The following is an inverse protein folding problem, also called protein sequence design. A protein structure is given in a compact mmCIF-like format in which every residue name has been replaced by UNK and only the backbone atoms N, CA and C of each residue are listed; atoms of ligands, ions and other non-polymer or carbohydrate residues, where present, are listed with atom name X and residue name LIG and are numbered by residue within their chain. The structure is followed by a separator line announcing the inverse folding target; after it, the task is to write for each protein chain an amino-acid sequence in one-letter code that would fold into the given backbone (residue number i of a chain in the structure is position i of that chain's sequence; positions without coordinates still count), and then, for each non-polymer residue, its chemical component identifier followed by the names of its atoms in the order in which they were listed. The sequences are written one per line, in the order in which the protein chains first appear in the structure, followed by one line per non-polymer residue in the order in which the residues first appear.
data_IF_263218989058
#
_entry.id   IF_263218989058
#
_cell.length_a   1.000
_cell.length_b   1.000
_cell.length_c   1.000
_cell.angle_alpha   90.00
_cell.angle_beta   90.00
_cell.angle_gamma   90.00
#
_symmetry.space_group_name_H-M   'P 1'
#
loop_
_entity.id
_entity.type
_entity.pdbx_description
1 polymer ?
#
# COMPACT_ATOMS: atom_id res chain seq x y z
N UNK A 1 2.06 22.13 -10.93
CA UNK A 1 1.76 20.53 -9.96
C UNK A 1 0.38 20.57 -9.54
N UNK A 2 -0.58 19.59 -9.78
CA UNK A 2 -2.19 19.45 -9.47
C UNK A 2 -1.75 18.33 -8.43
N UNK A 3 -2.87 18.09 -6.99
CA UNK A 3 -2.86 17.14 -6.41
C UNK A 3 -4.28 17.04 -5.98
N UNK A 4 -4.66 15.34 -5.19
CA UNK A 4 -5.95 15.40 -4.31
C UNK A 4 -5.65 14.55 -3.68
N UNK A 5 -6.17 14.71 -2.67
CA UNK A 5 -6.47 13.73 -1.62
C UNK A 5 -7.88 13.21 -1.39
N UNK A 6 -8.06 11.53 -1.84
CA UNK A 6 -8.67 11.09 -1.63
C UNK A 6 -9.10 10.45 -0.26
N UNK A 7 -10.08 11.19 0.60
CA UNK A 7 -10.06 10.30 2.21
C UNK A 7 -11.42 11.22 2.19
N UNK A 8 -11.98 10.24 3.83
CA UNK A 8 -13.11 11.08 4.61
C UNK A 8 -12.92 12.32 4.89
N UNK A 9 -13.88 13.43 5.07
CA UNK A 9 -14.12 13.80 5.97
C UNK A 9 -13.54 14.66 7.33
N UNK A 10 -11.82 13.48 7.80
CA UNK A 10 -11.54 14.01 8.89
C UNK A 10 -11.06 15.33 9.07
N UNK A 11 -10.99 15.92 10.31
CA UNK A 11 -9.90 16.65 10.76
C UNK A 11 -8.31 16.58 9.94
N UNK A 12 -7.57 15.38 10.28
CA UNK A 12 -6.22 15.18 9.76
C UNK A 12 -6.10 15.23 8.14
N UNK A 13 -7.95 14.60 7.81
CA UNK A 13 -7.46 14.71 5.79
C UNK A 13 -7.49 16.56 5.51
N UNK A 14 -8.32 17.29 6.58
CA UNK A 14 -8.76 18.27 5.96
C UNK A 14 -7.38 19.55 6.56
N UNK A 15 -6.48 19.38 7.05
CA UNK A 15 -5.00 20.15 7.70
C UNK A 15 -3.93 19.21 6.58
N UNK A 16 -4.18 18.28 6.08
CA UNK A 16 -3.39 17.51 4.93
C UNK A 16 -3.80 18.27 4.11
N UNK A 17 -4.70 18.65 3.38
CA UNK A 17 -5.50 19.28 2.26
C UNK A 17 -4.81 20.24 2.30
N UNK A 18 -5.00 21.30 3.39
CA UNK A 18 -5.09 22.42 3.88
C UNK A 18 -3.24 23.08 3.38
N UNK A 19 -2.00 21.77 4.11
CA UNK A 19 -0.73 22.08 4.24
C UNK A 19 -0.35 21.70 2.51
N UNK A 20 -1.26 20.74 1.80
CA UNK A 20 -0.43 20.49 0.87
C UNK A 20 -0.88 22.25 -0.59
N UNK A 21 -1.92 22.89 0.08
CA UNK A 21 -1.95 24.16 -0.70
C UNK A 21 -0.90 25.20 -0.14
N UNK A 22 0.21 24.76 0.40
CA UNK A 22 1.33 25.48 0.30
C UNK A 22 2.29 24.94 -0.90
N UNK A 23 2.37 23.77 -1.25
CA UNK A 23 2.96 23.93 -2.09
C UNK A 23 2.77 23.07 -3.64
N UNK A 24 1.33 22.85 -3.40
CA UNK A 24 0.81 22.58 -5.10
C UNK A 24 0.08 23.88 -5.43
N UNK A 25 0.34 24.00 -7.15
CA UNK A 25 -0.64 24.94 -7.46
C UNK A 25 -2.11 24.63 -7.39
N UNK A 26 -2.32 23.38 -7.44
CA UNK A 26 -4.27 22.86 -7.03
C UNK A 26 -4.04 22.05 -6.22
N UNK A 27 -4.70 21.98 -4.77
CA UNK A 27 -5.57 20.88 -4.05
C UNK A 27 -6.65 20.45 -3.95
N UNK A 28 -7.09 19.44 -4.44
CA UNK A 28 -8.62 19.03 -4.31
C UNK A 28 -8.77 17.72 -3.18
N UNK A 29 -9.95 18.28 -2.58
CA UNK A 29 -10.45 17.13 -1.63
C UNK A 29 -11.57 16.22 -2.16
N UNK A 30 -11.09 14.86 -2.75
CA UNK A 30 -11.94 14.08 -3.13
C UNK A 30 -12.74 13.18 -1.97
N UNK A 31 -13.89 13.48 -1.67
CA UNK A 31 -14.29 12.85 -0.68
C UNK A 31 -15.17 11.22 -1.08
N UNK A 32 -14.33 10.19 -0.47
CA UNK A 32 -14.39 9.04 -0.89
C UNK A 32 -16.45 8.36 -0.69
N UNK A 33 -17.15 9.24 -0.22
CA UNK A 33 -18.32 8.85 -0.11
C UNK A 33 -18.90 8.82 -1.48
N UNK A 34 -18.26 10.10 -2.48
CA UNK A 34 -19.11 10.71 -3.82
C UNK A 34 -17.83 9.87 -4.89
N UNK A 35 -17.19 8.74 -4.99
CA UNK A 35 -16.05 8.01 -5.47
C UNK A 35 -16.83 6.95 -5.81
N UNK A 36 -17.03 6.79 -7.22
CA UNK A 36 -17.66 5.71 -7.84
C UNK A 36 -16.60 4.93 -8.70
N UNK A 37 -16.50 3.62 -9.09
CA UNK A 37 -15.53 2.95 -10.13
C UNK A 37 -16.47 2.30 -11.01
N UNK A 38 -16.56 2.86 -12.11
CA UNK A 38 -17.56 2.13 -13.44
C UNK A 38 -16.48 1.36 -14.37
N UNK A 39 -16.77 0.09 -14.61
CA UNK A 39 -16.00 -0.95 -14.99
C UNK A 39 -17.29 -1.37 -16.38
N UNK A 40 -17.00 -0.47 -17.39
CA UNK A 40 -17.70 -0.68 -18.58
C UNK A 40 -16.86 -0.07 -19.52
N UNK A 41 -17.08 -1.71 -20.80
CA UNK A 41 -15.96 -0.88 -21.91
C UNK A 41 -14.83 -2.03 -21.58
N UNK A 42 -13.82 -1.04 -22.41
CA UNK A 42 -12.44 -1.71 -22.04
C UNK A 42 -11.57 -1.21 -20.80
N UNK A 43 -11.58 -0.44 -20.29
CA UNK A 43 -11.01 0.52 -19.19
C UNK A 43 -12.08 1.25 -18.19
N UNK A 44 -11.48 0.65 -16.40
CA UNK A 44 -12.32 1.08 -15.41
C UNK A 44 -11.92 3.13 -15.93
N UNK A 45 -13.39 3.25 -15.13
CA UNK A 45 -13.58 4.93 -15.04
C UNK A 45 -13.71 5.46 -13.94
N UNK A 46 -12.55 5.77 -13.30
CA UNK A 46 -12.95 6.31 -11.63
C UNK A 46 -14.17 7.83 -11.53
N UNK A 47 -15.32 7.66 -10.96
CA UNK A 47 -16.30 8.91 -10.99
C UNK A 47 -16.13 9.64 -9.42
N UNK A 48 -16.37 10.63 -9.83
CA UNK A 48 -16.08 12.18 -8.73
C UNK A 48 -17.74 12.54 -8.92
N UNK A 49 -18.42 12.55 -7.73
CA UNK A 49 -20.22 12.80 -8.29
C UNK A 49 -20.71 12.60 -9.94
N UNK A 50 -19.98 11.44 -10.05
CA UNK A 50 -20.65 11.52 -11.59
C UNK A 50 -20.03 11.67 -12.98
N UNK A 51 -18.75 12.34 -12.24
CA UNK A 51 -18.45 12.97 -13.41
C UNK A 51 -16.63 12.25 -13.49
N UNK A 52 -16.30 11.75 -14.40
CA UNK A 52 -14.47 11.54 -14.64
C UNK A 52 -13.81 12.35 -13.69
N UNK A 53 -12.72 11.84 -13.24
CA UNK A 53 -11.50 12.25 -11.87
C UNK A 53 -10.62 12.89 -13.04
N UNK A 54 -10.03 14.17 -13.00
CA UNK A 54 -9.34 14.78 -13.53
C UNK A 54 -8.06 14.44 -13.25
N UNK A 55 -7.12 14.71 -13.94
CA UNK A 55 -5.49 13.81 -14.35
C UNK A 55 -5.05 14.77 -13.17
N UNK A 56 -4.43 14.07 -12.20
CA UNK A 56 -3.41 14.91 -11.18
C UNK A 56 -1.96 14.34 -11.22
N UNK A 57 -1.20 15.09 -10.92
CA UNK A 57 0.33 14.69 -10.63
C UNK A 57 0.75 13.86 -9.40
N UNK A 58 -0.23 14.24 -8.59
CA UNK A 58 -0.04 13.43 -7.02
C UNK A 58 -1.57 13.36 -6.55
N UNK A 59 -1.16 12.24 -5.75
CA UNK A 59 -2.33 11.58 -5.15
C UNK A 59 -1.97 11.03 -4.42
N UNK A 60 -2.66 11.29 -3.05
CA UNK A 60 -3.24 11.24 -1.78
C UNK A 60 -4.27 10.31 -1.01
N UNK A 61 -4.53 9.31 -1.30
CA UNK A 61 -5.66 8.15 -0.99
C UNK A 61 -5.18 7.50 0.62
N UNK A 62 -6.64 7.81 1.37
CA UNK A 62 -6.42 7.31 2.46
C UNK A 62 -8.06 7.09 3.00
N UNK A 63 -7.79 5.93 4.01
CA UNK A 63 -9.45 5.68 4.48
C UNK A 63 -8.99 5.17 5.66
N UNK A 64 -10.67 4.40 5.68
CA UNK A 64 -10.71 3.43 7.17
C UNK A 64 -10.66 2.32 6.25
N UNK A 65 -10.36 0.89 6.94
CA UNK A 65 -10.43 -0.52 6.32
C UNK A 65 -12.06 -1.12 5.73
N UNK A 66 -13.05 -0.16 6.27
CA UNK A 66 -14.20 -0.20 6.05
C UNK A 66 -14.16 0.34 4.09
N UNK A 67 -13.03 0.72 3.47
CA UNK A 67 -12.93 1.07 1.97
C UNK A 67 -11.50 0.61 1.66
N UNK A 68 -10.88 -0.43 2.04
CA UNK A 68 -9.85 -0.98 2.02
C UNK A 68 -9.86 -1.79 0.07
N UNK A 69 -10.88 -2.44 0.02
CA UNK A 69 -10.91 -2.92 -1.20
C UNK A 69 -11.02 -1.42 -2.28
N UNK A 70 -11.67 -0.58 -2.12
CA UNK A 70 -12.11 0.71 -3.24
C UNK A 70 -10.91 1.25 -2.69
N UNK A 71 -9.89 1.65 -1.79
CA UNK A 71 -8.88 2.10 -1.58
C UNK A 71 -7.99 1.68 -2.44
N UNK A 72 -7.67 0.24 -2.32
CA UNK A 72 -6.64 -0.52 -3.53
C UNK A 72 -7.19 -0.59 -4.68
N UNK A 73 -8.45 -0.37 -5.18
CA UNK A 73 -8.82 -0.28 -6.43
C UNK A 73 -8.67 1.06 -6.97
N UNK A 74 -8.72 1.85 -6.15
CA UNK A 74 -8.75 3.01 -6.77
C UNK A 74 -6.52 3.39 -6.85
N UNK A 75 -6.20 2.69 -5.93
CA UNK A 75 -4.53 2.91 -6.08
C UNK A 75 -4.14 1.91 -7.17
N UNK A 76 -4.42 0.59 -7.70
CA UNK A 76 -4.51 -0.55 -8.76
C UNK A 76 -4.66 0.87 -9.80
N UNK A 77 -5.77 1.35 -10.12
CA UNK A 77 -6.24 2.20 -11.33
C UNK A 77 -5.23 3.22 -12.08
N UNK A 78 -4.92 4.27 -10.64
CA UNK A 78 -4.26 5.60 -11.00
C UNK A 78 -2.66 5.08 -11.03
N UNK A 79 -2.35 3.89 -10.52
CA UNK A 79 -0.77 3.46 -10.82
C UNK A 79 -0.24 2.74 -11.71
N UNK A 80 -1.71 2.65 -12.76
CA UNK A 80 -1.14 2.49 -14.19
C UNK A 80 -0.92 3.85 -14.97
N UNK A 81 -1.24 4.81 -14.84
CA UNK A 81 -0.27 5.93 -15.19
C UNK A 81 1.29 6.37 -14.59
N UNK A 82 2.02 6.14 -15.63
CA UNK A 82 3.23 6.54 -15.02
C UNK A 82 3.89 8.59 -14.62
N UNK A 83 2.91 9.16 -14.79
CA UNK A 83 2.67 10.49 -14.18
C UNK A 83 2.14 10.83 -13.10
N UNK A 84 1.54 10.09 -12.60
CA UNK A 84 0.87 10.18 -11.21
C UNK A 84 2.04 9.67 -10.16
N UNK A 85 2.07 10.77 -9.19
CA UNK A 85 2.75 10.14 -7.86
C UNK A 85 1.67 9.55 -6.84
N UNK A 86 2.04 8.20 -6.64
CA UNK A 86 1.33 7.30 -5.19
C UNK A 86 1.91 7.11 -4.00
N UNK A 87 2.11 7.75 -2.61
CA UNK A 87 2.94 7.52 -1.59
C UNK A 87 2.53 6.19 -1.19
N UNK A 88 1.71 5.22 -1.25
CA UNK A 88 1.30 4.15 -0.62
C UNK A 88 0.67 3.10 -2.31
N UNK A 89 1.58 2.13 -2.09
CA UNK A 89 1.52 1.24 -3.35
C UNK A 89 -0.02 0.76 -2.79
N UNK A 90 -0.25 -0.04 -3.90
CA UNK A 90 -2.15 -0.35 -4.01
C UNK A 90 -1.75 -1.80 -3.08
N UNK A 91 -0.98 -2.39 -2.87
CA UNK A 91 -1.24 -3.74 -2.40
C UNK A 91 -1.20 -3.51 -0.25
N UNK A 92 -0.33 -1.91 -0.40
CA UNK A 92 -0.36 -1.53 0.78
C UNK A 92 -1.80 -1.35 1.49
N UNK A 93 -2.85 -1.09 0.59
CA UNK A 93 -4.52 -1.25 1.75
C UNK A 93 -4.73 -2.34 2.06
N UNK A 94 -4.16 -3.60 1.30
CA UNK A 94 -4.44 -4.98 1.50
C UNK A 94 -3.87 -5.65 3.24
N UNK A 95 -2.52 -5.44 3.03
CA UNK A 95 -1.72 -5.64 4.01
C UNK A 95 -1.92 -5.07 5.11
N UNK A 96 -2.22 -3.85 5.16
CA UNK A 96 -2.17 -2.82 6.61
C UNK A 96 -3.41 -2.39 7.18
N UNK A 97 -4.51 -3.31 6.27
CA UNK A 97 -6.15 -3.31 6.80
C UNK A 97 -5.90 -4.45 7.75
N UNK A 98 -5.42 -5.65 7.02
CA UNK A 98 -5.47 -7.22 8.05
C UNK A 98 -4.37 -7.71 8.92
N UNK A 99 -4.49 -7.78 9.85
CA UNK A 99 -3.65 -8.09 10.69
C UNK A 99 -2.66 -9.25 10.30
N UNK A 100 -3.51 -10.19 9.76
CA UNK A 100 -2.78 -11.89 9.87
C UNK A 100 -1.85 -10.82 8.40
N UNK A 101 -1.84 -10.64 7.57
CA UNK A 101 -1.30 -10.04 6.30
C UNK A 101 -0.30 -9.41 6.74
N UNK A 102 -0.82 -8.38 7.43
CA UNK A 102 0.70 -7.33 8.54
C UNK A 102 1.32 -8.34 8.76
N UNK A 103 0.97 -9.36 9.58
CA UNK A 103 2.27 -10.30 10.32
C UNK A 103 2.98 -11.26 9.55
N UNK A 104 2.52 -12.25 8.68
CA UNK A 104 3.10 -12.57 7.54
C UNK A 104 4.03 -11.59 6.60
N UNK A 105 4.01 -10.83 6.65
CA UNK A 105 4.95 -9.60 5.85
C UNK A 105 6.01 -9.14 6.52
N UNK A 106 5.58 -9.09 8.01
CA UNK A 106 6.97 -8.57 9.00
C UNK A 106 7.73 -10.06 8.97
N UNK A 107 7.10 -11.01 9.38
CA UNK A 107 7.30 -12.62 9.16
C UNK A 107 8.49 -12.95 8.01
N UNK A 108 8.30 -12.49 6.93
CA UNK A 108 8.73 -12.80 6.02
C UNK A 108 10.19 -11.98 5.78
N UNK A 109 10.39 -10.67 6.55
CA UNK A 109 11.62 -9.84 6.90
C UNK A 109 12.29 -9.91 8.12
N UNK A 110 11.36 -11.08 8.80
CA UNK A 110 12.19 -11.00 10.13
C UNK A 110 12.61 -9.87 10.87
N UNK A 111 11.27 -9.39 10.91
CA UNK A 111 10.73 -8.44 11.84
C UNK A 111 10.54 -8.63 13.25
N UNK A 112 10.30 -8.11 14.32
CA UNK A 112 10.60 -8.47 15.84
C UNK A 112 8.93 -8.29 16.33
N UNK A 113 7.92 -8.89 16.13
CA UNK A 113 6.68 -8.94 16.88
C UNK A 113 6.52 -9.81 17.49
N UNK A 114 4.99 -9.90 18.26
CA UNK A 114 4.97 -10.71 19.34
C UNK A 114 4.26 -11.94 18.91
N UNK A 115 4.68 -13.19 19.26
CA UNK A 115 4.27 -14.23 19.07
C UNK A 115 2.63 -13.92 18.64
N UNK A 116 2.24 -15.00 17.17
CA UNK A 116 0.56 -15.11 17.08
C UNK A 116 0.40 -15.97 16.40
N UNK A 117 -0.56 -16.71 16.65
CA UNK A 117 -1.17 -18.17 15.73
C UNK A 117 -2.65 -18.07 15.23
N UNK A 118 -2.75 -18.69 14.39
CA UNK A 118 -3.76 -18.66 13.44
C UNK A 118 -3.64 -19.94 13.32
N UNK A 119 -5.12 -20.57 13.87
CA UNK A 119 -6.07 -21.83 13.57
C UNK A 119 -6.68 -21.86 12.69
N UNK A 120 -6.64 -23.12 12.44
CA UNK A 120 -8.35 -23.38 11.11
C UNK A 120 -9.13 -23.87 12.05
N UNK A 121 -9.09 -24.71 13.04
CA UNK A 121 -10.11 -25.43 13.42
C UNK A 121 -9.96 -24.62 15.01
N UNK A 122 -11.61 -24.86 15.90
CA UNK A 122 -11.13 -24.76 17.09
C UNK A 122 -10.58 -25.37 18.33
N UNK A 123 -10.54 -26.50 18.05
CA UNK A 123 -9.64 -28.24 18.19
C UNK A 123 -8.26 -27.53 18.17
N UNK A 124 -7.76 -26.95 17.31
CA UNK A 124 -6.46 -26.54 16.88
C UNK A 124 -6.51 -25.51 17.60
N UNK A 125 -6.73 -24.80 17.82
CA UNK A 125 -6.64 -23.51 18.41
C UNK A 125 -7.35 -23.03 19.99
N UNK A 126 -7.30 -24.62 20.93
CA UNK A 126 -7.69 -25.16 21.93
C UNK A 126 -6.59 -25.71 22.27
N UNK A 127 -5.75 -26.51 21.45
CA UNK A 127 -4.74 -27.26 21.57
C UNK A 127 -3.49 -26.05 21.55
N UNK A 128 -3.34 -25.09 21.19
CA UNK A 128 -2.27 -23.63 21.33
C UNK A 128 -2.87 -23.01 22.60
N UNK A 129 -4.08 -22.93 23.15
CA UNK A 129 -4.39 -22.25 24.16
C UNK A 129 -3.68 -22.71 25.65
N UNK A 130 -4.03 -24.23 25.74
CA UNK A 130 -2.93 -24.53 26.31
C UNK A 130 -2.23 -25.09 26.56
N UNK A 131 -1.18 -24.70 25.62
CA UNK A 131 0.40 -24.51 25.81
C UNK A 131 0.99 -22.96 26.46
N UNK A 132 -0.21 -21.94 25.96
CA UNK A 132 0.53 -20.76 25.99
C UNK A 132 0.55 -20.02 27.40
N UNK A 133 1.59 -18.98 27.17
CA UNK A 133 1.83 -18.33 28.56
C UNK A 133 0.26 -16.92 29.06
N UNK A 134 -0.12 -16.77 30.26
CA UNK A 134 -1.34 -16.45 30.61
C UNK A 134 -0.56 -15.21 31.32
N UNK A 135 -0.96 -13.71 30.72
CA UNK A 135 -2.11 -13.59 30.05
C UNK A 135 -1.78 -13.47 28.19
N UNK A 136 -2.79 -13.40 27.61
CA UNK A 136 -3.00 -13.60 26.12
C UNK A 136 -3.85 -12.67 25.34
N UNK A 137 -3.07 -11.94 24.16
CA UNK A 137 -4.31 -11.55 23.30
C UNK A 137 -5.53 -12.44 21.81
N UNK A 138 -6.60 -11.88 21.99
CA UNK A 138 -7.10 -12.54 21.08
C UNK A 138 -7.94 -11.33 20.23
N UNK A 139 -7.77 -11.21 18.62
CA UNK A 139 -8.14 -10.09 17.88
C UNK A 139 -9.01 -10.79 16.76
N UNK A 140 -9.63 -9.82 16.29
CA UNK A 140 -10.27 -10.03 14.72
C UNK A 140 -9.16 -9.82 13.68
N UNK A 141 -8.81 -10.67 12.86
CA UNK A 141 -7.93 -10.20 11.61
C UNK A 141 -8.31 -8.07 11.33
N UNK A 142 -8.76 -8.60 10.76
CA UNK A 142 -10.01 -7.14 10.60
C UNK A 142 -10.36 -5.84 11.72
N UNK A 143 -10.16 -4.97 11.77
CA UNK A 143 -10.51 -3.86 12.85
C UNK A 143 -9.53 -2.76 13.23
N UNK A 144 -10.11 -1.71 13.81
CA UNK A 144 -9.95 -0.29 14.14
C UNK A 144 -9.81 0.03 15.93
N UNK A 145 -8.88 0.28 16.48
CA UNK A 145 -9.30 1.61 17.42
C UNK A 145 -9.57 0.49 18.66
N UNK A 146 -8.69 -0.60 18.44
CA UNK A 146 -9.19 -1.52 19.66
C UNK A 146 -10.26 -2.49 19.88
N UNK A 147 -10.99 -2.15 18.65
CA UNK A 147 -12.43 -3.12 17.98
C UNK A 147 -11.77 -4.11 18.05
N UNK A 148 -12.81 -5.41 18.79
CA UNK A 148 -12.22 -6.95 18.35
C UNK A 148 -11.15 -7.39 19.01
N UNK A 149 -10.26 -6.84 19.72
CA UNK A 149 -9.35 -7.16 21.03
C UNK A 149 -10.00 -7.57 22.15
N UNK A 150 -9.75 -9.02 22.45
CA UNK A 150 -10.28 -9.73 24.04
C UNK A 150 -8.88 -9.92 24.56
N UNK A 151 -9.10 -9.40 25.93
CA UNK A 151 -8.00 -10.11 26.77
C UNK A 151 -8.44 -11.20 27.69
N UNK A 152 -7.31 -12.36 27.65
CA UNK A 152 -7.56 -13.50 28.45
C UNK A 152 -6.60 -13.88 29.51
N UNK A 153 -6.97 -13.63 30.75
CA UNK A 153 -6.06 -13.66 31.74
C UNK A 153 -5.43 -15.30 32.24
N UNK A 154 -6.44 -16.43 31.34
CA UNK A 154 -6.17 -17.75 31.88
C UNK A 154 -7.14 -18.69 30.82
N UNK A 155 -6.84 -19.86 30.46
CA UNK A 155 -7.30 -20.83 29.52
C UNK A 155 -8.86 -20.88 29.95
N UNK A 156 -9.37 -20.38 31.03
CA UNK A 156 -10.59 -20.65 31.13
C UNK A 156 -11.65 -19.10 30.40
N UNK A 157 -11.02 -18.45 30.74
CA UNK A 157 -11.13 -16.81 30.07
C UNK A 157 -11.22 -17.25 28.37
N UNK A 158 -10.02 -17.56 28.14
CA UNK A 158 -9.59 -18.08 26.71
C UNK A 158 -10.37 -18.68 26.08
N UNK A 159 -10.67 -20.11 26.86
CA UNK A 159 -12.00 -20.77 26.26
C UNK A 159 -12.57 -20.25 26.17
N UNK A 160 -13.86 -20.04 26.99
CA UNK A 160 -15.16 -19.06 27.12
C UNK A 160 -15.12 -17.67 25.59
N UNK A 161 -13.82 -17.28 25.16
CA UNK A 161 -13.70 -16.30 23.88
C UNK A 161 -14.10 -16.87 23.06
N UNK A 162 -13.10 -18.22 22.92
CA UNK A 162 -13.09 -18.97 22.06
C UNK A 162 -14.50 -19.46 21.37
N UNK A 163 -15.28 -19.88 21.84
CA UNK A 163 -16.30 -20.40 22.31
C UNK A 163 -17.69 -19.44 21.49
N UNK A 164 -17.51 -18.36 22.14
CA UNK A 164 -18.38 -17.10 21.68
C UNK A 164 -17.73 -16.65 20.32
N UNK A 165 -16.59 -16.66 19.85
CA UNK A 165 -15.96 -16.86 18.38
C UNK A 165 -16.51 -17.66 17.51
N UNK A 166 -16.23 -18.92 17.81
CA UNK A 166 -16.93 -20.13 17.50
C UNK A 166 -18.58 -19.97 16.94
N UNK A 167 -19.08 -19.41 18.26
CA UNK A 167 -20.43 -19.06 18.11
C UNK A 167 -21.20 -17.85 16.55
N UNK A 168 -20.04 -17.12 16.76
CA UNK A 168 -20.04 -15.72 15.74
C UNK A 168 -19.58 -16.58 14.27
N UNK A 169 -18.93 -17.96 14.22
CA UNK A 169 -18.22 -18.11 13.03
C UNK A 169 -17.51 -16.69 12.44
N UNK A 170 -16.71 -16.46 13.38
CA UNK A 170 -15.92 -15.11 12.87
C UNK A 170 -13.79 -15.97 12.95
N UNK A 171 -13.56 -15.46 12.16
CA UNK A 171 -11.81 -16.00 12.30
C UNK A 171 -11.52 -15.16 13.73
N UNK A 172 -10.38 -15.37 14.00
CA UNK A 172 -9.17 -14.51 14.85
C UNK A 172 -8.02 -15.18 14.98
N UNK A 173 -7.21 -14.69 15.70
CA UNK A 173 -5.66 -14.29 15.87
C UNK A 173 -5.26 -14.81 17.33
N UNK A 174 -5.02 -15.41 17.86
CA UNK A 174 -4.16 -15.69 19.53
C UNK A 174 -2.90 -15.23 19.47
N UNK A 175 -2.21 -14.06 19.86
CA UNK A 175 -0.97 -13.41 20.17
C UNK A 175 -0.89 -13.52 21.96
N UNK A 176 0.27 -13.78 22.13
CA UNK A 176 0.84 -13.91 23.20
C UNK A 176 0.83 -11.93 23.79
N UNK A 177 0.86 -11.92 25.13
CA UNK A 177 0.79 -10.51 25.88
C UNK A 177 1.95 -9.82 26.08
N UNK A 178 2.15 -8.84 25.52
CA UNK A 178 3.46 -7.97 25.71
C UNK A 178 3.23 -7.43 26.98
N UNK A 179 3.84 -7.19 28.40
CA UNK A 179 4.16 -6.50 29.26
C UNK A 179 5.01 -5.13 29.00
N UNK A 180 3.85 -4.13 28.95
CA UNK A 180 4.65 -2.73 28.79
C UNK A 180 3.73 -1.54 29.25
N UNK A 181 3.25 -2.07 30.69
CA UNK A 181 2.97 -1.25 31.46
C UNK A 181 1.74 -0.11 31.01
N UNK A 182 1.03 -0.93 30.40
CA UNK A 182 -0.12 -0.77 29.54
C UNK A 182 0.47 0.59 28.79
N UNK A 183 1.52 0.69 27.90
CA UNK A 183 2.02 1.82 27.12
C UNK A 183 2.03 1.07 25.20
N UNK A 184 1.88 1.88 24.57
CA UNK A 184 2.69 1.37 23.41
C UNK A 184 3.15 2.88 22.84
N UNK A 185 4.18 2.68 21.47
CA UNK A 185 4.65 4.01 21.23
C UNK A 185 4.10 4.25 19.37
N UNK A 186 3.65 5.07 19.11
CA UNK A 186 3.34 5.34 17.66
C UNK A 186 4.70 6.32 16.92
N UNK A 187 4.96 5.73 16.01
CA UNK A 187 5.83 6.26 15.11
C UNK A 187 5.05 6.78 13.46
N UNK A 188 5.05 7.32 13.38
CA UNK A 188 4.58 8.50 12.34
C UNK A 188 6.34 8.50 11.23
N UNK A 189 6.04 7.40 10.41
CA UNK A 189 6.76 6.92 9.01
C UNK A 189 6.45 8.07 7.56
N UNK A 190 7.79 9.35 7.65
CA UNK A 190 7.36 9.60 6.68
C UNK A 190 8.60 9.36 5.02
N UNK A 191 8.65 8.26 3.97
CA UNK A 191 9.93 8.21 3.52
C UNK A 191 10.79 7.49 4.30
N UNK A 192 11.99 7.80 4.07
CA UNK A 192 12.87 7.38 4.94
C UNK A 192 12.88 7.59 6.19
N UNK A 193 12.01 8.71 6.96
CA UNK A 193 12.60 9.66 8.35
C UNK A 193 11.05 8.97 8.90
N UNK A 194 11.34 8.69 10.46
CA UNK A 194 10.44 9.16 11.81
C UNK A 194 10.27 10.57 11.74
N UNK A 195 9.42 11.43 11.17
CA UNK A 195 8.72 12.47 11.47
C UNK A 195 8.64 13.15 13.23
N UNK A 196 7.84 12.35 13.76
CA UNK A 196 7.11 12.42 14.98
C UNK A 196 7.21 11.37 15.54
N UNK A 197 7.16 10.99 17.09
CA UNK A 197 6.71 10.24 18.10
C UNK A 197 6.14 10.30 19.16
N UNK A 198 5.30 9.26 19.63
CA UNK A 198 4.62 9.18 20.92
C UNK A 198 4.15 8.38 21.47
N UNK A 199 4.67 8.21 22.54
CA UNK A 199 4.18 7.09 23.89
C UNK A 199 2.61 7.26 24.13
N UNK A 200 1.64 6.72 23.97
CA UNK A 200 0.40 6.29 24.48
C UNK A 200 0.16 5.33 25.82
N UNK A 201 -0.37 6.02 26.45
CA UNK A 201 -0.70 5.31 28.17
C UNK A 201 -2.06 5.03 28.12
N UNK A 202 -2.76 4.25 28.45
CA UNK A 202 -3.68 3.59 28.70
C UNK A 202 -4.21 4.33 30.13
N UNK A 203 -5.41 4.38 30.10
CA UNK A 203 -6.49 4.97 31.36
C UNK A 203 -6.46 3.74 32.35
N UNK A 204 -6.21 3.07 33.40
CA UNK A 204 -6.84 2.55 34.22
C UNK A 204 -6.62 1.24 34.31
N UNK A 205 -7.75 0.57 34.49
CA UNK A 205 -8.54 -0.35 34.46
C UNK A 205 -8.33 -1.59 33.57
N UNK A 206 -8.35 -0.68 32.43
CA UNK A 206 -8.92 -1.89 31.41
C UNK A 206 -7.33 -1.98 30.41
N UNK A 207 -6.95 -2.78 30.71
CA UNK A 207 -5.51 -3.92 29.89
C UNK A 207 -5.58 -3.26 28.26
N UNK A 208 -6.72 -3.60 27.98
CA UNK A 208 -7.09 -3.08 26.36
C UNK A 208 -7.02 -2.02 25.92
N UNK A 209 -7.15 -0.98 27.18
CA UNK A 209 -6.74 0.61 27.13
C UNK A 209 -5.55 0.75 26.68
N UNK A 210 -4.25 -0.17 25.90
CA UNK A 210 -3.18 0.15 25.30
C UNK A 210 -3.53 1.03 23.86
N UNK A 211 -4.82 0.89 23.22
CA UNK A 211 -5.13 0.88 21.80
C UNK A 211 -6.25 2.07 21.09
N UNK A 212 -6.61 2.65 22.60
CA UNK A 212 -7.76 3.81 21.64
C UNK A 212 -8.47 4.63 22.48
N UNK A 213 -8.23 4.50 23.48
CA UNK A 213 -10.04 5.12 24.36
C UNK A 213 -8.98 6.31 24.74
N UNK A 214 -8.62 7.64 24.12
CA UNK A 214 -8.61 9.14 24.33
C UNK A 214 -7.16 8.85 25.68
N UNK A 215 -5.90 8.12 25.46
CA UNK A 215 -5.02 8.29 26.04
C UNK A 215 -4.14 9.47 25.63
N UNK A 216 -3.37 10.52 26.61
CA UNK A 216 -3.16 11.89 26.92
C UNK A 216 -1.50 10.78 26.13
N UNK A 217 -1.08 11.20 24.44
CA UNK A 217 0.13 11.25 24.30
C UNK A 217 0.90 11.86 24.65
N UNK A 218 2.20 11.61 24.85
CA UNK A 218 3.66 12.45 25.26
C UNK A 218 4.55 12.13 24.27
N UNK A 219 5.41 13.42 24.24
CA UNK A 219 6.26 13.44 23.10
C UNK A 219 7.13 12.07 23.31
N UNK A 220 7.83 11.33 22.46
CA UNK A 220 8.57 10.26 22.74
C UNK A 220 9.83 10.28 21.70
N UNK A 221 10.88 10.10 22.65
CA UNK A 221 12.35 10.43 21.51
C UNK A 221 12.86 8.70 21.46
N UNK A 222 12.80 8.10 20.00
CA UNK A 222 12.49 6.73 19.63
C UNK A 222 14.42 6.62 19.49
N UNK A 223 15.27 5.73 19.74
CA UNK A 223 16.42 5.06 19.49
C UNK A 223 17.08 5.18 17.67
N UNK A 224 17.93 4.86 17.52
CA UNK A 224 18.43 4.74 16.25
C UNK A 224 17.68 3.33 15.69
N UNK A 225 17.73 1.93 16.45
CA UNK A 225 16.91 0.66 16.35
C UNK A 225 15.92 0.74 15.79
N UNK A 226 14.53 1.65 16.23
CA UNK A 226 13.51 1.68 16.97
C UNK A 226 12.69 2.52 15.25
N UNK A 227 14.00 3.78 15.61
CA UNK A 227 13.48 4.91 13.85
C UNK A 227 13.57 3.39 12.79
N UNK A 228 15.14 3.04 12.41
CA UNK A 228 14.95 1.94 11.54
C UNK A 228 13.94 0.88 11.63
N UNK A 229 13.75 0.66 12.40
CA UNK A 229 12.24 -1.02 12.63
C UNK A 229 11.16 -0.39 11.82
N UNK A 230 10.84 0.95 12.09
CA UNK A 230 9.93 1.29 11.89
C UNK A 230 9.20 1.40 9.96
N UNK A 231 10.82 2.59 9.63
CA UNK A 231 11.02 2.83 8.56
C UNK A 231 10.97 0.92 7.47
N UNK A 232 11.79 0.42 8.23
CA UNK A 232 11.42 -0.92 7.64
C UNK A 232 10.69 -1.44 7.63
N UNK A 233 9.25 -1.33 8.44
CA UNK A 233 8.16 -2.23 8.62
C UNK A 233 7.08 -1.11 7.48
N UNK A 234 6.92 0.24 7.52
CA UNK A 234 7.04 0.89 6.36
C UNK A 234 6.98 0.34 4.98
N UNK A 235 8.29 0.40 4.40
CA UNK A 235 8.65 -0.04 3.53
C UNK A 235 8.42 -1.57 3.02
N UNK A 236 8.33 -2.79 3.71
CA UNK A 236 7.77 -3.92 4.02
C UNK A 236 6.56 -3.83 3.43
N UNK A 237 5.64 -3.22 3.51
CA UNK A 237 4.05 -3.08 3.09
C UNK A 237 3.89 -2.16 2.05
N UNK A 238 4.74 -1.70 1.53
CA UNK A 238 4.78 -0.46 0.46
C UNK A 238 4.21 0.70 0.51
N UNK A 239 4.45 1.40 2.19
CA UNK A 239 4.19 2.43 2.16
C UNK A 239 4.84 3.88 2.87
N UNK A 240 5.02 4.67 1.93
CA UNK A 240 6.11 6.10 1.79
C UNK A 240 5.20 6.98 3.32
N UNK A 241 4.03 6.90 3.55
CA UNK A 241 3.57 7.72 4.68
C UNK A 241 2.64 6.20 5.20
N UNK A 242 2.67 6.18 6.63
CA UNK A 242 1.82 5.74 7.95
C UNK A 242 2.28 5.69 9.14
N UNK A 243 1.61 5.37 10.17
CA UNK A 243 2.07 4.98 11.75
C UNK A 243 2.32 3.59 11.69
N UNK A 244 3.41 3.55 12.44
CA UNK A 244 4.08 2.20 12.77
C UNK A 244 3.76 2.36 14.36
N UNK A 245 2.73 1.19 15.11
CA UNK A 245 2.66 1.19 16.29
C UNK A 245 3.52 0.17 17.14
N UNK A 246 4.08 0.01 18.06
CA UNK A 246 5.39 -0.71 18.91
C UNK A 246 5.20 -0.69 20.00
N UNK A 247 5.43 -1.77 20.88
CA UNK A 247 5.34 -2.00 21.96
C UNK A 247 7.04 -2.43 22.58
N UNK A 248 7.78 -1.18 23.58
CA UNK A 248 8.63 -2.10 24.10
C UNK A 248 8.40 -2.68 25.11
N UNK A 249 8.34 -4.13 24.80
CA UNK A 249 8.76 -5.29 25.57
C UNK A 249 10.25 -5.41 26.46
N UNK A 250 10.04 -6.98 26.77
CA UNK A 250 11.37 -6.84 27.88
C UNK A 250 12.91 -7.33 26.79
N UNK A 251 12.31 -7.78 25.86
CA UNK A 251 13.76 -8.27 25.16
C UNK A 251 13.51 -7.39 23.81
N UNK A 252 12.73 -5.92 23.67
CA UNK A 252 13.27 -5.15 22.91
C UNK A 252 12.22 -4.53 22.20
N UNK A 253 11.83 -3.71 21.37
CA UNK A 253 10.97 -3.18 20.55
C UNK A 253 10.21 -4.35 19.46
N UNK A 254 8.81 -4.26 19.51
CA UNK A 254 7.91 -5.43 18.77
C UNK A 254 6.66 -4.59 17.71
N UNK A 255 6.60 -4.67 16.80
CA UNK A 255 5.79 -4.42 15.52
C UNK A 255 4.72 -4.82 16.02
N UNK A 256 3.64 -4.11 16.57
CA UNK A 256 2.11 -4.71 16.25
C UNK A 256 1.08 -4.06 15.27
N UNK A 257 1.19 -2.75 14.46
CA UNK A 257 0.23 -2.35 13.45
C UNK A 257 1.22 -1.48 12.76
N UNK A 258 0.85 -1.56 11.30
CA UNK A 258 0.87 -0.65 10.81
C UNK A 258 -0.23 -0.04 10.08
N UNK A 259 -0.82 1.39 10.63
CA UNK A 259 -1.50 2.45 9.51
C UNK A 259 -1.30 2.78 8.78
N UNK A 260 -1.85 2.52 7.74
CA UNK A 260 -1.66 4.02 6.08
C UNK A 260 -2.42 4.94 6.22
N UNK A 261 -2.91 5.22 7.19
CA UNK A 261 -4.37 6.62 7.50
C UNK A 261 -4.14 6.97 8.72
N UNK A 262 -2.91 7.05 9.20
CA UNK A 262 -2.52 8.08 10.39
C UNK A 262 -3.50 8.70 10.93
N UNK A 263 -4.48 8.70 11.77
CA UNK A 263 -4.58 10.25 12.73
C UNK A 263 -3.39 11.04 13.39
N UNK A 264 -3.73 12.60 12.48
CA UNK A 264 -2.59 12.98 13.16
C UNK A 264 -2.79 14.39 14.62
N UNK A 265 -3.72 13.65 14.52
CA UNK A 265 -4.63 15.36 15.98
C UNK A 265 -3.32 15.23 17.53
N UNK A 266 -3.64 13.86 17.88
CA UNK A 266 -3.29 13.12 18.67
C UNK A 266 -1.47 13.35 18.62
N UNK A 267 -1.16 13.32 17.68
CA UNK A 267 0.96 13.71 17.52
C UNK A 267 1.25 14.32 17.43
N UNK A 268 0.19 15.55 16.42
CA UNK A 268 0.83 16.91 16.79
C UNK A 268 0.14 17.61 17.97
N UNK A 269 -0.13 17.11 18.61
CA UNK A 269 -0.67 17.78 20.18
C UNK A 269 0.45 17.53 21.27
N UNK A 270 0.59 16.03 20.86
CA UNK A 270 2.18 15.58 21.98
C UNK A 270 3.16 15.95 21.61
N UNK A 271 3.81 16.31 20.56
CA UNK A 271 4.79 16.33 19.96
C UNK A 271 5.01 17.91 19.29
N UNK A 272 4.17 18.79 18.79
CA UNK A 272 3.78 19.77 18.35
C UNK A 272 4.86 19.98 17.35
N UNK A 273 4.66 19.23 16.52
CA UNK A 273 5.60 18.67 15.26
C UNK A 273 4.07 18.78 13.95
N UNK A 274 4.37 20.06 12.73
CA UNK A 274 2.95 19.92 12.12
C UNK A 274 3.23 18.71 11.52
N UNK A 275 3.11 17.73 11.66
CA UNK A 275 2.97 16.36 10.69
C UNK A 275 2.42 16.83 9.51
N UNK A 276 0.98 17.57 9.53
CA UNK A 276 0.27 17.45 8.11
C UNK A 276 1.71 18.32 6.83
N UNK A 277 2.38 19.51 7.58
CA UNK A 277 2.78 20.19 6.56
C UNK A 277 4.07 19.63 6.25
N UNK A 278 4.90 18.41 7.15
CA UNK A 278 5.72 17.53 6.96
C UNK A 278 5.25 16.15 5.65
N UNK A 279 4.15 15.83 6.10
CA UNK A 279 3.51 14.97 4.52
C UNK A 279 3.32 15.85 3.61
N UNK A 280 2.90 16.85 3.51
CA UNK A 280 2.65 18.04 2.33
C UNK A 280 4.37 18.07 1.53
N UNK A 281 5.13 18.53 2.34
CA UNK A 281 6.48 18.74 1.81
C UNK A 281 7.07 17.40 0.84
N UNK A 282 6.88 16.39 1.48
CA UNK A 282 7.30 15.10 1.05
C UNK A 282 6.48 14.65 -0.41
N UNK A 283 5.27 14.98 -0.22
CA UNK A 283 4.47 14.53 -1.43
C UNK A 283 4.58 15.56 -2.73
N UNK A 284 4.99 16.66 -1.86
CA UNK A 284 5.30 17.57 -3.54
C UNK A 284 6.83 17.44 -3.73
N UNK A 285 7.94 17.30 -2.64
CA UNK A 285 9.31 16.71 -3.40
C UNK A 285 9.33 15.44 -4.46
N UNK A 286 8.86 14.74 -3.98
CA UNK A 286 8.76 13.16 -4.38
C UNK A 286 8.21 13.50 -6.06
N UNK A 287 6.80 14.16 -6.01
CA UNK A 287 6.01 14.58 -7.24
C UNK A 287 6.88 14.99 -8.62
N UNK A 288 7.38 16.14 -8.04
CA UNK A 288 8.87 16.79 -8.44
C UNK A 288 9.36 16.07 -9.20
N UNK A 289 10.79 15.10 -8.24
CA UNK A 289 11.83 14.66 -8.59
C UNK A 289 11.30 13.22 -9.69
N UNK A 290 9.50 12.38 -9.56
CA UNK A 290 9.14 11.40 -10.61
C UNK A 290 8.86 12.27 -12.09
N UNK A 291 8.08 13.59 -11.60
CA UNK A 291 7.98 14.39 -13.09
C UNK A 291 9.40 15.21 -13.79
N UNK A 292 10.54 14.94 -12.95
CA UNK A 292 11.68 15.56 -13.43
C UNK A 292 11.93 14.75 -14.59
N UNK A 293 12.35 13.01 -13.84
CA UNK A 293 13.16 11.85 -14.26
C UNK A 293 11.95 11.45 -15.50
N UNK A 294 10.78 11.49 -15.64
CA UNK A 294 10.04 11.62 -16.80
C UNK A 294 10.03 12.68 -17.75
N UNK A 295 10.75 13.87 -17.78
CA UNK A 295 11.13 14.76 -18.16
C UNK A 295 12.35 14.16 -19.06
N UNK A 296 13.36 14.22 -18.30
CA UNK A 296 15.07 13.67 -18.76
C UNK A 296 14.79 12.30 -19.37
N UNK A 297 13.83 11.42 -19.61
CA UNK A 297 13.65 9.90 -20.34
C UNK A 297 12.97 10.37 -21.20
N UNK A 298 12.10 11.32 -21.42
CA UNK A 298 11.60 11.79 -22.87
C UNK A 298 12.32 12.44 -23.46
N UNK A 299 13.29 13.46 -22.89
CA UNK A 299 14.07 14.53 -23.79
C UNK A 299 15.51 13.35 -23.99
N UNK A 300 16.11 12.17 -23.43
CA UNK A 300 16.35 11.65 -24.04
C UNK A 300 16.32 10.36 -25.38
N UNK A 301 14.92 9.86 -25.14
CA UNK A 301 14.18 9.81 -25.88
C UNK A 301 14.29 10.05 -27.47
N UNK A 302 14.25 11.85 -27.31
CA UNK A 302 13.77 12.39 -28.39
C UNK A 302 15.68 12.30 -28.81
N UNK A 303 16.34 12.71 -27.88
CA UNK A 303 17.95 13.18 -28.63
C UNK A 303 18.45 11.69 -28.92
N UNK A 304 18.19 10.62 -28.46
CA UNK A 304 18.53 8.92 -29.86
C UNK A 304 17.59 9.17 -31.38
N UNK A 305 16.70 9.81 -30.62
CA UNK A 305 15.81 9.75 -32.48
C UNK A 305 16.56 10.51 -33.18
N UNK A 306 17.07 12.09 -32.61
CA UNK A 306 17.83 12.94 -33.08
C UNK A 306 19.11 12.62 -33.45
N UNK A 307 19.69 11.85 -32.99
CA UNK A 307 21.03 11.45 -33.04
C UNK A 307 21.70 10.29 -33.91
N UNK A 308 20.64 9.75 -34.67
CA UNK A 308 20.28 9.24 -36.01
C UNK A 308 21.52 7.42 -35.46
N UNK A 309 21.20 7.35 -34.32
CA UNK A 309 21.71 5.79 -33.42
C UNK A 309 20.14 5.47 -33.48
N UNK A 310 19.02 5.48 -34.44
CA UNK A 310 18.06 4.61 -34.17
C UNK A 310 18.43 3.23 -34.90
N UNK A 311 18.75 2.84 -34.32
CA UNK A 311 18.43 1.43 -34.78
C UNK A 311 17.08 1.25 -34.41
N UNK A 312 16.10 0.98 -35.52
CA UNK A 312 15.24 1.12 -35.93
C UNK A 312 14.17 -0.07 -34.64
N UNK A 313 13.74 0.73 -33.39
CA UNK A 313 12.90 -0.19 -32.55
C UNK A 313 11.78 0.19 -33.07
N UNK A 314 11.75 -0.74 -34.46
CA UNK A 314 10.18 -0.98 -35.35
C UNK A 314 9.26 -1.21 -33.80
N UNK A 315 8.46 -0.27 -33.51
CA UNK A 315 7.56 -0.90 -32.61
C UNK A 315 6.64 -2.20 -33.43
N UNK A 316 6.97 -3.18 -32.42
CA UNK A 316 6.12 -4.24 -33.09
C UNK A 316 4.49 -3.84 -33.14
N UNK A 317 4.28 -3.73 -34.87
CA UNK A 317 2.66 -3.69 -34.79
C UNK A 317 1.96 -5.14 -35.00
N UNK A 318 1.11 -5.04 -33.85
CA UNK A 318 0.24 -6.82 -34.02
C UNK A 318 -1.12 -6.41 -35.48
N UNK A 319 -0.45 -6.97 -36.47
CA UNK A 319 -1.89 -6.90 -37.61
C UNK A 319 -2.14 -8.42 -37.55
N UNK A 320 -3.82 -8.50 -37.11
CA UNK A 320 -4.54 -9.84 -37.36
C UNK A 320 -5.36 -10.27 -38.87
N UNK A 321 -4.69 -10.65 -38.75
CA UNK A 321 -5.41 -10.70 -41.06
C UNK A 321 -5.51 -12.30 -40.73
N UNK A 322 -6.10 -12.52 -42.36
CA UNK A 322 -5.93 -14.24 -42.60
C UNK A 322 -4.87 -14.14 -43.87
N UNK A 323 -4.13 -15.73 -44.23
CA UNK A 323 -3.10 -15.88 -44.54
C UNK A 323 -3.64 -15.99 -45.93
N UNK A 324 -3.01 -15.59 -46.93
CA UNK A 324 -2.81 -16.26 -48.67
C UNK A 324 -2.36 -17.10 -48.87
N UNK A 325 -3.09 -18.22 -49.37
CA UNK A 325 -2.03 -19.15 -50.06
C UNK A 325 -1.80 -19.36 -51.82
N UNK A 326 -0.79 -19.26 -52.14
CA UNK A 326 -1.10 -19.89 -53.42
C UNK A 326 -0.28 -21.24 -53.84
N UNK A 327 -0.74 -21.91 -53.83
CA UNK A 327 -0.51 -23.59 -53.99
C UNK A 327 0.19 -24.13 -52.28
N UNK A 328 1.17 -24.00 -52.35
CA UNK A 328 1.98 -24.87 -51.11
C UNK A 328 3.13 -23.65 -50.47
N UNK A 329 2.91 -22.48 -50.97
CA UNK A 329 3.11 -20.84 -50.57
C UNK A 329 2.40 -20.31 -49.34
N UNK A 330 2.64 -19.70 -48.38
CA UNK A 330 2.52 -18.97 -47.93
C UNK A 330 2.59 -17.01 -48.13
N UNK A 331 1.67 -16.64 -48.70
CA UNK A 331 1.86 -15.12 -49.05
C UNK A 331 1.73 -13.99 -47.89
N UNK A 332 2.65 -13.49 -47.63
CA UNK A 332 2.74 -12.32 -46.33
C UNK A 332 1.36 -11.70 -46.86
N UNK A 333 0.87 -10.96 -46.38
CA UNK A 333 -0.20 -9.10 -46.62
C UNK A 333 0.59 -8.19 -46.78
N UNK A 334 0.13 -7.85 -48.05
CA UNK A 334 0.57 -6.48 -48.17
C UNK A 334 0.82 -5.50 -47.24
N UNK A 335 -0.11 -5.30 -46.20
CA UNK A 335 0.60 -4.23 -44.96
C UNK A 335 1.49 -5.04 -44.77
N UNK A 336 2.02 -6.44 -43.86
CA UNK A 336 2.91 -6.76 -43.44
C UNK A 336 4.16 -6.98 -44.35
N UNK A 337 4.06 -6.46 -45.82
CA UNK A 337 5.23 -6.42 -46.48
C UNK A 337 5.93 -4.61 -46.56
N UNK A 338 4.73 -3.81 -46.02
CA UNK A 338 5.22 -2.67 -46.32
C UNK A 338 5.65 -1.92 -44.49
N UNK A 339 5.35 -3.19 -43.71
CA UNK A 339 5.66 -2.54 -42.36
C UNK A 339 6.85 -3.21 -41.99
N UNK A 340 7.43 -4.38 -42.47
CA UNK A 340 8.53 -4.64 -42.50
C UNK A 340 9.86 -4.55 -43.34
N UNK A 341 9.65 -3.80 -44.28
CA UNK A 341 10.06 -3.23 -45.27
C UNK A 341 11.53 -4.36 -45.96
N UNK A 342 11.14 -5.52 -46.09
CA UNK A 342 11.67 -6.51 -46.60
C UNK A 342 11.68 -6.03 -48.18
N UNK A 343 12.90 -6.56 -48.85
CA UNK A 343 13.35 -6.44 -50.33
C UNK A 343 13.81 -7.68 -50.40
N UNK A 344 13.03 -7.93 -52.30
CA UNK A 344 13.66 -9.06 -53.15
C UNK A 344 15.16 -9.50 -52.63
N UNK A 345 16.01 -8.78 -52.47
CA UNK A 345 17.38 -8.77 -52.34
C UNK A 345 17.86 -9.34 -50.97
N UNK A 346 16.87 -9.23 -49.72
CA UNK A 346 17.75 -9.24 -48.21
C UNK A 346 17.52 -10.49 -48.03
N UNK A 347 18.24 -11.20 -47.81
CA UNK A 347 18.58 -12.38 -46.82
C UNK A 347 18.00 -12.75 -45.84
N UNK A 348 17.21 -13.62 -45.28
CA UNK A 348 16.20 -13.92 -43.84
C UNK A 348 16.40 -15.14 -43.34
N UNK A 349 16.79 -14.85 -42.41
CA UNK A 349 16.58 -16.19 -41.00
C UNK A 349 14.99 -16.00 -40.74
N UNK A 350 14.87 -17.44 -41.51
CA UNK A 350 13.46 -18.24 -40.93
C UNK A 350 13.40 -19.27 -39.98
N UNK A 351 12.73 -18.98 -38.79
CA UNK A 351 12.33 -19.38 -37.85
C UNK A 351 10.66 -20.56 -37.69
N UNK A 352 10.27 -21.36 -37.75
CA UNK A 352 9.24 -22.32 -38.38
C UNK A 352 9.26 -23.01 -37.14
N UNK A 353 7.37 -23.33 -36.65
CA UNK A 353 7.50 -24.24 -35.83
C UNK A 353 5.58 -24.31 -36.41
N UNK A 354 5.25 -24.91 -35.34
CA UNK A 354 3.53 -25.65 -35.68
C UNK A 354 3.11 -24.61 -34.99
N UNK A 355 2.09 -23.92 -36.52
CA UNK A 355 1.71 -22.66 -35.98
C UNK A 355 1.98 -21.26 -35.64
N UNK A 356 3.59 -21.31 -35.59
CA UNK A 356 4.69 -19.59 -35.18
C UNK A 356 5.67 -19.87 -36.69
N UNK A 357 5.69 -18.60 -37.20
CA UNK A 357 6.60 -17.84 -37.96
C UNK A 357 7.54 -16.53 -38.07
N UNK A 358 8.68 -16.62 -37.83
CA UNK A 358 9.59 -15.57 -37.69
C UNK A 358 10.36 -14.97 -38.47
N UNK A 359 10.63 -13.96 -39.26
CA UNK A 359 11.10 -13.89 -40.08
C UNK A 359 12.33 -12.08 -39.96
N UNK A 360 13.63 -12.60 -39.63
CA UNK A 360 14.50 -11.46 -39.60
C UNK A 360 15.39 -11.76 -40.67
N UNK A 361 15.68 -10.26 -41.06
CA UNK A 361 16.66 -9.81 -42.06
C UNK A 361 17.89 -10.48 -41.49
N UNK A 362 18.67 -10.95 -42.16
CA UNK A 362 20.20 -11.70 -41.92
C UNK A 362 21.29 -10.61 -42.00
N UNK A 363 21.88 -9.93 -41.50
CA UNK A 363 22.81 -8.87 -41.88
C UNK A 363 24.24 -9.63 -42.31
#
# INVERSE_FOLDING_TARGET
MKAAVIAGNSKSSQWTVKAMRKYFDEVDHLYIKHIDINFSGKRAEVLFKGKPVAHYDCLFIKGSFRYAQLLRALADLFSTSESVFLPIEPRAYTLAHDKLLTQLTLQQKSMPMPRTYLSATIEAARAVLSKMNYPIIMKFPQGTQGKGVMFADSFASASSILDALDALKQPFLVQEYVETGSSDVRLVVIGDNVVAAMKRKGHGVDKRANIHAGAAGEAFVPDAYMKKLAVDAAQSVGAEICGVDILEGPTGPLIVEINISPGLRGITAATKVDVADKIAKYLYGRTKEKLQVLKDKAAKDIMGDLNGNGHDRLREQEVITQLDFRGARILLPEIVSKLTAFKETDSVQVKASRGSLSLKKFM
#
